data_IF_741877227696
#
_entry.id   IF_741877227696
#
_cell.length_a   1.000
_cell.length_b   1.000
_cell.length_c   1.000
_cell.angle_alpha   90.00
_cell.angle_beta   90.00
_cell.angle_gamma   90.00
#
_symmetry.space_group_name_H-M   'P 1'
#
loop_
_entity.id
_entity.type
_entity.pdbx_description
1 polymer ?
#
# COMPACT_ATOMS: atom_id res chain seq x y z
N UNK A 1 1.53 -1.21 2.47
CA UNK A 1 0.62 -1.98 2.44
C UNK A 1 1.62 -3.24 2.05
N UNK A 2 1.31 -4.29 2.63
CA UNK A 2 1.46 -5.84 1.97
C UNK A 2 0.51 -6.57 1.41
N UNK A 3 0.55 -6.88 0.40
CA UNK A 3 0.06 -7.78 -0.81
C UNK A 3 0.37 -9.22 -0.79
N UNK A 4 -1.20 -10.20 -1.22
CA UNK A 4 -0.85 -11.13 -1.38
C UNK A 4 -0.17 -11.33 -3.20
N UNK A 5 0.37 -11.19 -3.73
CA UNK A 5 0.61 -11.47 -5.42
C UNK A 5 1.64 -11.99 -6.07
N UNK A 6 1.19 -12.95 -6.92
CA UNK A 6 1.95 -14.21 -7.06
C UNK A 6 2.00 -13.50 -8.87
N UNK A 7 3.20 -14.09 -9.81
CA UNK A 7 3.82 -13.73 -10.83
C UNK A 7 3.09 -12.91 -11.59
N UNK A 8 1.51 -13.34 -11.47
CA UNK A 8 1.00 -12.90 -12.72
C UNK A 8 0.15 -11.62 -12.32
N UNK A 9 0.27 -11.08 -11.35
CA UNK A 9 -0.73 -10.13 -10.24
C UNK A 9 0.46 -9.00 -10.42
N UNK A 10 1.71 -9.24 -9.94
CA UNK A 10 2.72 -7.59 -9.84
C UNK A 10 2.04 -6.70 -11.01
N UNK A 11 2.58 -7.33 -12.34
CA UNK A 11 2.21 -6.28 -13.49
C UNK A 11 0.71 -5.25 -13.43
N UNK A 12 -0.34 -5.49 -12.83
CA UNK A 12 -1.23 -5.14 -12.63
C UNK A 12 -0.69 -4.13 -11.21
N UNK A 13 -0.49 -4.94 -10.10
CA UNK A 13 -0.22 -4.05 -9.14
C UNK A 13 0.97 -2.79 -9.17
N UNK A 14 1.94 -3.35 -10.33
CA UNK A 14 2.98 -2.21 -10.49
C UNK A 14 2.07 -1.04 -11.40
N UNK A 15 1.01 -1.40 -12.47
CA UNK A 15 0.64 -0.31 -12.87
C UNK A 15 0.03 0.36 -11.94
N UNK A 16 -0.64 0.14 -11.11
CA UNK A 16 -1.44 0.91 -9.76
C UNK A 16 -0.43 1.60 -9.24
N UNK A 17 0.71 1.50 -8.86
CA UNK A 17 1.79 2.06 -8.02
C UNK A 17 2.38 3.59 -8.92
N UNK A 18 2.54 2.76 -10.69
CA UNK A 18 2.72 3.95 -11.30
C UNK A 18 1.83 5.18 -11.36
N UNK A 19 0.44 4.41 -11.35
CA UNK A 19 -0.36 5.75 -11.24
C UNK A 19 -0.57 6.56 -9.88
N UNK A 20 -0.15 6.19 -8.86
CA UNK A 20 -0.03 6.82 -7.50
C UNK A 20 0.92 7.30 -7.48
N UNK A 21 2.55 6.80 -7.97
CA UNK A 21 3.90 6.88 -7.29
C UNK A 21 4.12 6.40 -6.43
N UNK A 22 3.42 5.35 -6.07
CA UNK A 22 3.80 4.29 -5.03
C UNK A 22 5.23 3.29 -5.25
N UNK A 23 5.82 3.34 -4.21
CA UNK A 23 6.77 2.59 -4.05
C UNK A 23 6.90 1.44 -3.58
N UNK A 24 7.38 0.43 -4.30
CA UNK A 24 7.73 -1.13 -4.09
C UNK A 24 8.39 -1.09 -3.50
N UNK A 25 8.62 -1.84 -2.38
CA UNK A 25 9.60 -1.54 -1.42
C UNK A 25 10.07 -2.92 -1.34
N UNK A 26 9.14 -3.84 -1.22
CA UNK A 26 9.41 -5.47 -1.14
C UNK A 26 8.75 -6.04 -2.18
N UNK A 27 9.76 -7.55 -2.99
CA UNK A 27 8.84 -8.40 -3.01
C UNK A 27 9.28 -9.71 -3.07
N UNK A 28 8.22 -10.52 -2.45
CA UNK A 28 8.75 -11.82 -2.09
C UNK A 28 7.92 -12.55 -3.51
N UNK A 29 7.78 -13.94 -3.06
CA UNK A 29 7.28 -15.21 -4.22
C UNK A 29 5.92 -15.03 -4.09
N UNK A 30 5.34 -14.58 -3.21
CA UNK A 30 3.94 -14.22 -3.52
C UNK A 30 3.45 -13.40 -2.69
N UNK A 31 3.50 -12.00 -2.26
CA UNK A 31 3.70 -11.34 -1.55
C UNK A 31 4.35 -10.07 -2.35
N UNK A 32 3.76 -8.73 -2.16
CA UNK A 32 4.75 -7.37 -2.22
C UNK A 32 4.15 -6.41 -1.35
N UNK A 33 5.66 -5.76 -0.65
CA UNK A 33 4.96 -4.55 0.38
C UNK A 33 5.07 -3.44 -0.65
N UNK A 34 4.61 -2.34 -0.03
CA UNK A 34 4.19 -1.41 -1.13
C UNK A 34 3.71 0.05 -0.43
N UNK A 35 4.87 0.87 -0.42
CA UNK A 35 4.86 2.27 0.48
C UNK A 35 4.05 3.31 -0.25
N UNK A 36 3.17 4.19 0.19
CA UNK A 36 2.31 5.30 -0.28
C UNK A 36 2.71 6.61 0.20
N UNK A 37 2.71 7.36 -0.17
CA UNK A 37 2.10 8.95 1.26
C UNK A 37 1.64 9.73 -0.31
N UNK A 38 1.51 10.08 0.65
CA UNK A 38 -0.20 11.08 0.08
C UNK A 38 -1.33 12.11 1.27
N UNK A 39 -2.20 12.54 0.41
CA UNK A 39 -3.02 12.98 1.52
C UNK A 39 -3.93 11.59 1.58
N UNK A 40 -4.93 11.77 2.19
CA UNK A 40 -6.23 11.26 2.80
C UNK A 40 -6.83 10.36 1.34
N UNK A 41 -7.53 11.47 0.46
CA UNK A 41 -7.92 11.10 -0.51
C UNK A 41 -7.13 10.18 -1.54
N UNK A 42 -5.79 10.27 -1.53
CA UNK A 42 -5.14 9.91 -2.63
C UNK A 42 -4.91 8.41 -1.93
N UNK A 43 -4.81 8.37 -0.34
CA UNK A 43 -4.36 6.66 -0.41
C UNK A 43 -5.95 6.16 0.24
N UNK A 44 -6.68 7.03 -0.34
CA UNK A 44 -8.01 6.10 0.23
C UNK A 44 -8.29 5.89 -1.38
N UNK A 45 -8.14 6.08 -2.30
CA UNK A 45 -8.29 6.00 -4.00
C UNK A 45 -7.30 4.33 -4.29
N UNK A 46 -6.27 4.57 -3.38
CA UNK A 46 -5.21 3.78 -4.14
C UNK A 46 -5.69 2.42 -3.02
N UNK A 47 -6.26 2.35 -1.98
CA UNK A 47 -6.70 1.29 -1.20
C UNK A 47 -8.14 0.72 -2.13
N UNK A 48 -8.62 1.56 -2.51
CA UNK A 48 -10.08 0.74 -2.83
C UNK A 48 -9.74 0.39 -4.33
N UNK A 49 -8.44 0.62 -5.29
CA UNK A 49 -7.79 -0.13 -6.41
C UNK A 49 -7.11 -1.07 -5.86
N UNK A 50 -6.52 -1.35 -5.24
CA UNK A 50 -5.66 -2.64 -4.69
C UNK A 50 -6.57 -3.84 -4.10
N UNK A 51 -7.92 -2.90 -3.47
CA UNK A 51 -9.17 -4.10 -2.94
C UNK A 51 -9.12 -4.93 -4.08
N UNK A 52 -9.05 -5.05 -4.99
CA UNK A 52 -9.11 -6.40 -5.90
C UNK A 52 -8.23 -7.46 -5.22
N UNK A 53 -7.04 -6.95 -4.70
CA UNK A 53 -5.96 -8.27 -4.32
C UNK A 53 -6.17 -8.28 -2.58
N UNK A 54 -5.54 -9.66 -2.27
CA UNK A 54 -5.48 -10.05 -0.88
C UNK A 54 -4.91 -8.95 -0.30
N UNK A 55 -5.02 -8.21 1.07
CA UNK A 55 -4.34 -7.37 1.49
C UNK A 55 -4.12 -7.86 2.91
N UNK A 56 -2.85 -8.32 3.23
CA UNK A 56 -2.03 -9.03 4.21
C UNK A 56 -2.02 -8.25 5.17
N UNK A 57 -1.48 -7.33 5.40
CA UNK A 57 -1.05 -6.55 6.66
C UNK A 57 -1.34 -5.03 5.48
N UNK A 58 -1.73 -4.15 6.69
CA UNK A 58 -1.86 -2.67 6.25
C UNK A 58 -1.50 -1.78 7.71
N UNK A 59 -0.33 -0.92 7.40
CA UNK A 59 0.12 -0.49 8.33
C UNK A 59 -0.06 1.33 8.19
N UNK A 60 -0.32 2.17 8.33
CA UNK A 60 -0.48 3.36 8.67
C UNK A 60 0.22 4.41 9.27
N UNK A 61 0.90 5.21 8.98
CA UNK A 61 1.83 6.20 10.38
C UNK A 61 1.24 7.54 10.08
N UNK A 62 1.50 8.32 10.66
CA UNK A 62 0.42 9.19 10.64
C UNK A 62 1.49 10.20 10.06
N UNK A 63 1.87 10.00 9.89
CA UNK A 63 2.58 11.34 9.41
C UNK A 63 2.27 12.05 9.66
N UNK A 64 2.37 13.08 9.66
CA UNK A 64 2.36 13.46 10.02
C UNK A 64 2.30 13.80 10.70
N UNK A 65 2.49 14.10 10.61
CA UNK A 65 2.24 14.17 12.13
C UNK A 65 1.98 13.31 12.40
N UNK A 66 1.55 14.32 12.43
CA UNK A 66 0.95 14.36 12.75
C UNK A 66 -0.11 13.66 13.12
N UNK A 67 -0.41 13.61 13.11
CA UNK A 67 -0.51 13.18 13.39
C UNK A 67 -0.65 12.37 14.15
N UNK A 68 -0.33 12.12 14.81
CA UNK A 68 -0.09 11.29 15.54
C UNK A 68 -0.78 10.78 15.77
N UNK A 69 -0.35 10.76 16.00
CA UNK A 69 -1.28 10.61 16.73
C UNK A 69 -2.10 8.90 17.09
N UNK A 70 -2.83 9.09 17.09
CA UNK A 70 -3.43 8.30 17.51
C UNK A 70 -4.02 7.48 16.43
N UNK A 71 -3.95 7.38 15.69
CA UNK A 71 -4.17 6.27 14.60
C UNK A 71 -3.25 5.92 14.34
N UNK A 72 -2.41 5.97 14.67
CA UNK A 72 -1.52 5.26 13.70
C UNK A 72 -1.24 3.97 14.18
N UNK A 73 -1.26 3.18 13.77
CA UNK A 73 -1.52 1.98 13.72
C UNK A 73 -0.34 1.43 12.63
N UNK A 74 0.13 0.93 13.24
CA UNK A 74 0.90 0.03 12.40
C UNK A 74 1.33 -0.98 12.50
N UNK A 75 1.90 -1.88 12.13
CA UNK A 75 1.91 -3.02 12.15
C UNK A 75 2.13 -3.52 10.90
N UNK A 76 2.81 -4.17 10.68
CA UNK A 76 3.13 -4.17 9.63
C UNK A 76 4.23 -5.22 9.72
#
# INVERSE_FOLDING_TARGET
>A
VKLRADAKDRQGINAICDIFRAKVVDVAKSSMIIELTGDQGKLTAFLELISDYEILELARTGMTGLSRGADDVRYL
#
